data_IF_491501984317
#
_entry.id   IF_491501984317
#
_cell.length_a   1.000
_cell.length_b   1.000
_cell.length_c   1.000
_cell.angle_alpha   90.00
_cell.angle_beta   90.00
_cell.angle_gamma   90.00
#
_symmetry.space_group_name_H-M   'P 1'
#
loop_
_entity.id
_entity.type
_entity.pdbx_description
1 polymer ?
#
# COMPACT_ATOMS: atom_id res chain seq x y z
N UNK A 1 18.90 -0.33 -14.20
CA UNK A 1 19.47 -1.82 -14.73
C UNK A 1 20.16 -1.83 -15.88
N UNK A 2 21.74 -2.81 -15.77
CA UNK A 2 22.24 -2.69 -16.73
C UNK A 2 21.54 -3.27 -17.97
N UNK A 3 22.31 -2.99 -19.56
CA UNK A 3 22.07 -3.37 -20.49
C UNK A 3 22.60 -5.12 -20.68
N UNK A 4 23.55 -5.31 -20.12
CA UNK A 4 24.15 -6.61 -19.60
C UNK A 4 23.04 -7.64 -18.87
N UNK A 5 22.24 -7.56 -18.37
CA UNK A 5 21.06 -8.05 -17.58
C UNK A 5 20.42 -8.75 -19.06
N UNK A 6 19.57 -7.65 -19.75
CA UNK A 6 19.14 -8.21 -21.33
C UNK A 6 19.29 -9.17 -22.00
N UNK A 7 21.10 -9.28 -21.64
CA UNK A 7 21.73 -10.29 -22.63
C UNK A 7 22.32 -11.18 -22.05
N UNK A 8 21.72 -12.66 -21.54
CA UNK A 8 21.69 -13.94 -21.21
C UNK A 8 23.14 -14.35 -20.78
N UNK A 9 24.09 -13.77 -20.52
CA UNK A 9 25.35 -14.48 -20.99
C UNK A 9 25.77 -14.44 -19.39
N UNK A 10 25.19 -13.98 -18.06
CA UNK A 10 25.67 -13.71 -17.23
C UNK A 10 24.42 -13.69 -16.30
N UNK A 11 24.31 -15.13 -15.83
CA UNK A 11 23.64 -16.02 -15.01
C UNK A 11 22.84 -15.27 -13.82
N UNK A 12 24.09 -14.70 -13.14
CA UNK A 12 24.39 -13.79 -11.65
C UNK A 12 23.30 -12.42 -12.29
N UNK A 13 23.59 -11.84 -13.29
CA UNK A 13 22.94 -10.65 -13.92
C UNK A 13 21.74 -10.88 -13.69
N UNK A 14 21.09 -11.94 -14.62
CA UNK A 14 19.53 -12.36 -14.68
C UNK A 14 19.31 -12.75 -13.51
N UNK A 15 19.22 -13.56 -12.59
CA UNK A 15 19.11 -14.06 -11.38
C UNK A 15 18.87 -12.52 -10.47
N UNK A 16 19.77 -11.20 -10.10
CA UNK A 16 19.48 -10.36 -9.92
C UNK A 16 18.61 -9.98 -10.64
N UNK A 17 18.31 -9.66 -11.91
CA UNK A 17 17.48 -8.63 -12.79
C UNK A 17 16.33 -8.83 -12.25
N UNK A 18 15.67 -10.38 -12.25
CA UNK A 18 14.57 -11.31 -12.03
C UNK A 18 14.20 -10.66 -10.53
N UNK A 19 14.73 -11.08 -9.49
CA UNK A 19 14.19 -10.19 -8.25
C UNK A 19 14.01 -9.21 -8.00
N UNK A 20 14.16 -8.11 -8.72
CA UNK A 20 14.11 -6.89 -8.53
C UNK A 20 12.39 -6.40 -9.73
N UNK A 21 12.53 -7.64 -10.69
CA UNK A 21 11.51 -7.29 -11.38
C UNK A 21 10.06 -8.14 -10.90
N UNK A 22 10.43 -8.78 -10.88
CA UNK A 22 9.42 -9.97 -10.24
C UNK A 22 9.10 -10.39 -8.91
N UNK A 23 10.17 -10.75 -7.60
CA UNK A 23 9.70 -10.12 -6.53
C UNK A 23 9.51 -9.10 -5.65
N UNK A 24 10.10 -8.07 -5.68
CA UNK A 24 10.39 -6.48 -5.22
C UNK A 24 8.95 -5.98 -5.71
N UNK A 25 7.98 -5.65 -5.08
CA UNK A 25 6.95 -5.35 -5.41
C UNK A 25 6.50 -3.56 -4.02
N UNK A 26 6.56 -2.98 -4.96
CA UNK A 26 6.27 -1.14 -4.31
C UNK A 26 4.89 -0.78 -4.41
N UNK A 27 4.34 -0.28 -3.44
CA UNK A 27 3.58 0.24 -2.94
C UNK A 27 3.43 1.66 -2.41
N UNK A 28 2.91 2.76 -2.36
CA UNK A 28 2.10 3.42 -4.18
C UNK A 28 3.41 2.85 -5.06
N UNK A 29 2.23 2.73 -6.51
CA UNK A 29 3.51 2.73 -7.44
C UNK A 29 3.61 3.98 -7.74
N UNK A 30 5.11 3.84 -8.35
CA UNK A 30 5.35 4.95 -9.58
C UNK A 30 4.70 5.13 -10.36
N UNK A 31 4.20 6.57 -10.91
CA UNK A 31 3.27 6.83 -11.81
C UNK A 31 3.49 5.81 -13.10
N UNK A 32 2.26 5.62 -14.22
CA UNK A 32 2.59 5.05 -15.20
C UNK A 32 2.92 3.35 -15.36
N UNK A 33 2.70 2.93 -14.16
CA UNK A 33 2.52 1.16 -13.58
C UNK A 33 1.27 0.73 -13.53
N UNK A 34 1.04 -0.81 -13.73
CA UNK A 34 -0.03 -1.32 -13.43
C UNK A 34 -0.63 -0.51 -11.80
N UNK A 35 -2.02 -0.68 -12.38
CA UNK A 35 -2.85 0.42 -11.20
C UNK A 35 -3.21 -0.96 -10.20
N UNK A 36 -3.11 -0.98 -8.90
CA UNK A 36 -3.37 -2.53 -7.88
C UNK A 36 -5.12 -1.69 -8.21
N UNK A 37 -5.75 -1.06 -8.33
CA UNK A 37 -6.98 -1.02 -7.90
C UNK A 37 -7.94 -2.43 -9.37
N UNK A 38 -6.82 -1.49 -10.70
CA UNK A 38 -7.23 -2.42 -11.73
C UNK A 38 -6.59 -4.02 -11.60
N UNK A 39 -6.06 -4.64 -10.81
CA UNK A 39 -5.50 -5.81 -10.62
C UNK A 39 -6.45 -6.55 -9.45
N UNK A 40 -6.61 -5.80 -8.78
CA UNK A 40 -8.10 -6.53 -7.88
C UNK A 40 -8.91 -6.49 -8.45
N UNK A 41 -9.73 -5.91 -9.56
CA UNK A 41 -10.63 -5.97 -10.59
C UNK A 41 -10.74 -7.29 -11.09
N UNK A 42 -9.81 -7.27 -12.15
CA UNK A 42 -9.55 -8.52 -12.59
C UNK A 42 -9.42 -9.33 -11.94
N UNK A 43 -8.89 -9.64 -10.40
CA UNK A 43 -8.25 -10.93 -10.30
C UNK A 43 -9.78 -11.34 -9.13
N UNK A 44 -10.65 -10.68 -8.86
CA UNK A 44 -11.55 -10.25 -8.63
C UNK A 44 -12.96 -11.10 -9.02
N UNK A 45 -12.38 -10.90 -10.59
CA UNK A 45 -13.62 -11.21 -11.35
C UNK A 45 -13.23 -12.29 -12.00
N UNK A 46 -12.14 -13.21 -11.61
CA UNK A 46 -11.46 -14.57 -12.68
C UNK A 46 -11.57 -15.57 -11.90
N UNK A 47 -10.86 -14.88 -10.28
CA UNK A 47 -10.82 -16.01 -9.65
C UNK A 47 -11.52 -15.95 -8.27
N UNK A 48 -12.21 -16.86 -8.27
CA UNK A 48 -13.40 -17.50 -7.51
C UNK A 48 -12.33 -17.68 -5.52
N UNK A 49 -11.40 -18.44 -5.87
CA UNK A 49 -10.67 -18.54 -4.42
C UNK A 49 -10.15 -17.09 -3.53
N UNK A 50 -9.88 -16.32 -4.93
CA UNK A 50 -9.10 -14.84 -4.59
C UNK A 50 -10.77 -14.42 -3.50
N UNK A 51 -11.51 -14.25 -4.01
CA UNK A 51 -12.44 -13.17 -4.18
C UNK A 51 -13.24 -13.71 -2.73
N UNK A 52 -13.48 -15.13 -2.53
CA UNK A 52 -13.87 -15.65 -1.16
C UNK A 52 -12.70 -15.16 -0.04
N UNK A 53 -11.08 -15.36 -0.29
CA UNK A 53 -10.57 -14.97 0.84
C UNK A 53 -10.39 -13.24 1.17
N UNK A 54 -10.79 -12.33 0.02
CA UNK A 54 -10.73 -11.08 -0.06
C UNK A 54 -11.98 -10.72 0.96
N UNK A 55 -13.19 -11.54 0.66
CA UNK A 55 -14.48 -11.47 1.29
C UNK A 55 -14.51 -11.45 2.78
N UNK A 56 -13.61 -12.97 3.39
CA UNK A 56 -13.41 -12.98 4.40
C UNK A 56 -13.03 -12.05 5.25
N UNK A 57 -11.57 -11.46 4.26
CA UNK A 57 -10.58 -10.72 4.95
C UNK A 57 -11.81 -9.37 5.36
N UNK A 58 -12.58 -8.84 4.45
CA UNK A 58 -13.28 -7.60 4.72
C UNK A 58 -14.20 -8.05 5.91
N UNK A 59 -14.82 -9.33 6.13
CA UNK A 59 -16.10 -9.40 7.08
C UNK A 59 -15.08 -9.85 8.42
N UNK A 60 -13.81 -10.08 8.67
CA UNK A 60 -12.99 -9.88 9.50
C UNK A 60 -12.17 -8.66 10.51
N UNK A 61 -12.47 -7.69 9.15
CA UNK A 61 -12.72 -6.65 10.02
C UNK A 61 -13.88 -5.76 9.95
N UNK A 62 -15.03 -5.95 10.13
CA UNK A 62 -16.28 -5.73 10.54
C UNK A 62 -17.04 -4.93 9.57
N UNK A 63 -16.32 -5.15 8.06
CA UNK A 63 -17.02 -4.51 6.61
C UNK A 63 -17.72 -5.96 6.10
N UNK A 64 -18.77 -5.97 6.32
CA UNK A 64 -20.06 -7.41 5.84
C UNK A 64 -20.47 -7.26 4.77
N UNK A 65 -19.71 -7.93 3.61
CA UNK A 65 -20.05 -8.19 2.37
C UNK A 65 -20.19 -9.68 2.18
N UNK A 66 -21.47 -9.80 1.56
CA UNK A 66 -21.74 -11.17 0.89
C UNK A 66 -21.27 -11.45 -0.09
N UNK A 67 -21.48 -10.30 -0.92
CA UNK A 67 -20.50 -10.67 -2.28
C UNK A 67 -20.38 -9.36 -2.90
N UNK A 68 -19.12 -9.57 -4.18
CA UNK A 68 -18.35 -8.06 -4.96
C UNK A 68 -19.05 -8.36 -6.10
N UNK A 69 -19.34 -7.66 -6.83
CA UNK A 69 -19.53 -7.61 -8.10
C UNK A 69 -18.39 -7.03 -9.32
N UNK A 70 -17.84 -7.21 -9.67
CA UNK A 70 -16.57 -7.14 -10.41
C UNK A 70 -16.69 -7.08 -12.14
N UNK A 71 -16.64 -6.47 -13.02
CA UNK A 71 -16.58 -5.84 -14.65
C UNK A 71 -15.25 -5.54 -15.22
N UNK A 72 -14.87 -6.30 -15.75
CA UNK A 72 -13.34 -5.61 -16.41
C UNK A 72 -13.65 -6.39 -17.42
N UNK A 73 -13.76 -5.28 -18.56
CA UNK A 73 -13.52 -4.96 -19.90
C UNK A 73 -12.94 -4.37 -20.83
N UNK A 74 -12.34 -4.67 -21.84
CA UNK A 74 -11.24 -3.55 -22.52
C UNK A 74 -12.09 -3.63 -23.86
N UNK A 75 -12.44 -2.43 -24.06
CA UNK A 75 -13.49 -1.57 -25.09
C UNK A 75 -13.04 -0.80 -26.08
N UNK A 76 -12.85 -0.59 -27.46
CA UNK A 76 -12.66 -0.01 -28.43
C UNK A 76 -12.94 1.33 -27.90
N UNK A 77 -12.91 2.67 -27.82
CA UNK A 77 -13.24 3.85 -27.52
C UNK A 77 -14.05 4.05 -29.16
N UNK A 78 -15.44 4.20 -29.35
CA UNK A 78 -16.10 4.94 -30.17
C UNK A 78 -16.06 6.23 -30.01
N UNK A 79 -16.36 6.87 -31.06
CA UNK A 79 -16.79 8.43 -31.07
C UNK A 79 -18.11 8.56 -30.11
N UNK A 80 -19.02 7.18 -30.46
CA UNK A 80 -19.90 7.32 -29.79
C UNK A 80 -20.93 6.91 -28.32
N UNK A 81 -19.58 6.55 -27.78
CA UNK A 81 -19.39 6.08 -26.17
C UNK A 81 -19.25 7.42 -25.24
N UNK A 82 -18.71 8.59 -26.21
CA UNK A 82 -18.42 9.57 -25.39
C UNK A 82 -19.81 10.72 -25.44
N UNK A 83 -19.78 11.36 -24.19
CA UNK A 83 -20.54 12.67 -23.86
C UNK A 83 -21.27 13.11 -25.34
N UNK A 84 -22.07 13.57 -25.67
CA UNK A 84 -22.28 14.42 -26.11
C UNK A 84 -22.26 16.00 -26.33
N UNK A 85 -21.97 16.24 -24.70
CA UNK A 85 -21.23 17.55 -24.74
C UNK A 85 -20.26 17.52 -24.73
N UNK A 86 -19.49 16.67 -24.23
CA UNK A 86 -17.99 16.80 -24.66
C UNK A 86 -17.06 17.82 -25.41
N UNK A 87 -16.09 18.57 -25.93
CA UNK A 87 -15.73 19.01 -26.38
C UNK A 87 -15.06 18.29 -27.45
N UNK A 88 -15.41 18.95 -28.88
CA UNK A 88 -14.75 17.78 -30.07
C UNK A 88 -13.16 17.81 -29.58
N UNK A 89 -12.13 18.61 -29.46
CA UNK A 89 -10.86 18.32 -28.88
C UNK A 89 -10.73 17.23 -27.82
N UNK A 90 -11.45 17.26 -27.26
CA UNK A 90 -11.53 16.28 -26.27
C UNK A 90 -11.90 14.95 -26.46
N UNK A 91 -12.79 14.60 -27.87
CA UNK A 91 -13.20 13.56 -28.31
C UNK A 91 -12.06 12.87 -29.50
N UNK A 92 -11.48 13.67 -29.90
CA UNK A 92 -10.14 13.21 -30.76
C UNK A 92 -9.31 12.45 -30.11
N UNK A 93 -8.71 13.23 -28.77
CA UNK A 93 -7.59 12.61 -28.00
C UNK A 93 -8.11 11.29 -27.36
N UNK A 94 -9.41 11.18 -26.59
CA UNK A 94 -10.33 9.81 -26.89
C UNK A 94 -10.26 8.87 -27.54
N UNK A 95 -10.50 9.34 -28.45
CA UNK A 95 -10.96 8.26 -29.73
C UNK A 95 -9.17 7.75 -30.40
N UNK A 96 -8.08 8.76 -30.27
CA UNK A 96 -6.54 8.60 -30.39
C UNK A 96 -5.83 7.19 -29.24
N UNK A 97 -7.43 7.32 -28.50
CA UNK A 97 -6.64 5.87 -26.98
C UNK A 97 -7.01 4.59 -27.71
N UNK A 98 -6.51 3.71 -27.99
CA UNK A 98 -6.92 2.51 -29.02
C UNK A 98 -7.77 1.25 -27.59
N UNK A 99 -7.45 1.82 -27.32
CA UNK A 99 -8.04 0.89 -25.56
C UNK A 99 -9.00 1.83 -24.70
N UNK A 100 -9.90 1.77 -24.12
CA UNK A 100 -10.65 2.15 -23.12
C UNK A 100 -11.02 0.66 -22.25
N UNK A 101 -10.86 0.87 -20.77
CA UNK A 101 -10.91 -0.29 -19.56
C UNK A 101 -12.36 -0.23 -19.20
N UNK A 102 -13.45 -0.66 -19.34
CA UNK A 102 -14.76 -0.07 -18.34
C UNK A 102 -14.52 -1.65 -17.03
N UNK A 103 -14.34 -0.27 -16.09
CA UNK A 103 -14.12 -1.14 -14.72
C UNK A 103 -15.49 -0.66 -13.90
N UNK A 104 -15.89 -1.54 -13.29
CA UNK A 104 -16.78 -1.75 -12.31
C UNK A 104 -16.58 -2.34 -10.76
N UNK A 105 -17.38 -1.86 -10.23
CA UNK A 105 -16.88 -2.65 -8.95
C UNK A 105 -18.36 -2.50 -7.72
N UNK A 106 -18.97 -3.54 -7.30
CA UNK A 106 -20.15 -3.19 -6.27
C UNK A 106 -19.98 -4.19 -5.25
N UNK A 107 -19.94 -3.81 -4.06
CA UNK A 107 -19.85 -4.53 -2.98
C UNK A 107 -21.70 -4.76 -2.15
N UNK A 108 -21.65 -6.23 -1.86
CA UNK A 108 -23.47 -6.71 -1.69
C UNK A 108 -23.34 -6.41 -0.30
N UNK A 109 -23.89 -5.98 0.57
CA UNK A 109 -23.89 -5.97 1.54
C UNK A 109 -25.22 -7.04 2.47
N UNK A 110 -25.98 -7.52 0.93
CA UNK A 110 -27.05 -8.43 1.24
C UNK A 110 -28.64 -7.48 1.18
N UNK A 111 -29.09 -7.05 2.16
CA UNK A 111 -30.19 -6.11 2.04
C UNK A 111 -29.75 -4.79 0.96
N UNK A 112 -28.75 -4.33 0.56
CA UNK A 112 -28.15 -2.99 -0.37
C UNK A 112 -26.78 -3.59 -0.74
N UNK A 113 -26.71 -3.04 -2.18
CA UNK A 113 -25.32 -3.11 -2.94
C UNK A 113 -25.12 -1.58 -2.94
N UNK A 114 -23.50 -1.60 -2.97
CA UNK A 114 -22.71 0.22 -2.78
C UNK A 114 -22.26 -0.01 -4.02
N UNK A 115 -21.85 1.13 -4.87
CA UNK A 115 -20.90 1.25 -5.75
C UNK A 115 -19.27 1.30 -5.09
N UNK A 116 -18.36 0.80 -5.68
CA UNK A 116 -17.31 1.26 -5.06
C UNK A 116 -16.58 2.84 -5.16
N UNK A 117 -17.11 3.14 -5.94
CA UNK A 117 -17.37 4.73 -5.91
C UNK A 117 -17.86 5.97 -4.83
N UNK A 118 -18.71 4.93 -4.60
CA UNK A 118 -19.77 5.64 -3.31
C UNK A 118 -19.41 5.61 -1.94
N UNK A 119 -18.51 4.42 -1.97
CA UNK A 119 -17.64 3.96 -0.55
C UNK A 119 -16.71 4.93 -0.03
N UNK A 120 -16.23 4.51 1.56
CA UNK A 120 -15.32 5.36 2.10
C UNK A 120 -14.01 4.91 1.89
N UNK A 121 -13.14 6.57 1.70
CA UNK A 121 -11.60 6.20 1.11
C UNK A 121 -10.91 5.01 1.65
N UNK A 122 -10.91 4.57 2.95
CA UNK A 122 -10.73 3.41 3.14
C UNK A 122 -11.19 2.15 2.59
N UNK A 123 -12.42 1.97 2.49
CA UNK A 123 -12.68 0.85 1.83
C UNK A 123 -12.23 0.43 0.61
N UNK A 124 -12.39 1.78 0.19
CA UNK A 124 -11.62 1.83 -1.58
C UNK A 124 -10.03 1.39 -1.48
N UNK A 125 -9.14 2.04 -0.28
CA UNK A 125 -8.03 1.83 -0.09
C UNK A 125 -7.82 0.22 0.07
N UNK A 126 -8.34 -0.58 0.82
CA UNK A 126 -9.08 -2.22 1.30
C UNK A 126 -8.78 -2.73 0.04
N UNK A 127 -9.83 -2.27 -1.01
CA UNK A 127 -10.44 -2.89 -2.09
C UNK A 127 -8.82 -3.10 -3.00
N UNK A 128 -8.19 -1.65 -3.09
CA UNK A 128 -7.23 -1.50 -3.83
C UNK A 128 -5.95 -2.63 -3.41
N UNK A 129 -5.77 -2.93 -2.05
CA UNK A 129 -4.46 -3.64 -1.66
C UNK A 129 -4.65 -4.76 -1.38
N UNK A 130 -6.01 -5.32 -0.71
CA UNK A 130 -5.92 -6.54 -0.24
C UNK A 130 -6.05 -7.98 -1.22
N UNK A 131 -6.14 -8.02 -2.62
CA UNK A 131 -6.48 -8.86 -3.76
C UNK A 131 -4.36 -9.02 -3.78
N UNK A 132 -3.65 -7.78 -3.89
CA UNK A 132 -2.37 -7.49 -4.77
C UNK A 132 -1.56 -8.56 -3.00
N UNK A 133 -1.99 -8.07 -1.74
CA UNK A 133 -0.91 -8.74 -0.72
C UNK A 133 -1.60 -10.08 -0.51
N UNK A 134 -2.60 -10.59 -0.40
CA UNK A 134 -2.69 -12.04 -0.79
C UNK A 134 -2.02 -12.66 -2.00
N UNK A 135 -1.54 -11.87 -3.12
CA UNK A 135 -0.49 -12.96 -4.24
C UNK A 135 0.76 -12.50 -3.88
N UNK A 136 1.26 -11.24 -3.03
CA UNK A 136 2.03 -11.42 -2.60
C UNK A 136 2.37 -12.41 -1.17
N UNK A 137 1.69 -12.83 -0.71
CA UNK A 137 1.44 -13.64 0.65
C UNK A 137 1.95 -15.20 -0.32
N UNK A 138 1.42 -15.26 -0.89
CA UNK A 138 1.32 -16.80 -1.84
C UNK A 138 2.32 -16.95 -2.79
N UNK A 139 3.22 -15.98 -3.13
CA UNK A 139 3.98 -16.02 -4.11
C UNK A 139 5.62 -15.93 -3.23
N UNK A 140 5.67 -16.03 -1.99
CA UNK A 140 6.85 -15.34 -1.08
C UNK A 140 7.73 -14.30 -1.42
N UNK A 141 6.32 -13.60 -1.84
CA UNK A 141 7.08 -11.73 -2.74
C UNK A 141 7.59 -10.48 -1.29
N UNK A 142 8.46 -9.92 -1.66
CA UNK A 142 9.28 -8.48 -0.76
C UNK A 142 7.79 -7.69 -1.12
N UNK A 143 7.16 -6.86 -0.22
CA UNK A 143 6.29 -5.69 -0.14
C UNK A 143 7.09 -4.36 0.58
N UNK A 144 7.30 -3.53 -0.45
CA UNK A 144 7.96 -2.13 -0.04
C UNK A 144 6.67 -1.31 0.44
N UNK A 145 5.64 -0.77 1.06
CA UNK A 145 5.17 0.01 1.14
C UNK A 145 5.19 1.39 2.25
N UNK A 146 5.22 2.41 1.74
CA UNK A 146 5.46 3.94 1.62
C UNK A 146 4.37 4.43 2.32
N UNK A 147 4.21 4.52 3.69
CA UNK A 147 2.89 5.39 4.27
C UNK A 147 2.15 4.51 4.85
N UNK A 148 2.39 3.36 5.13
CA UNK A 148 1.27 1.94 5.05
C UNK A 148 -0.10 2.49 5.61
N UNK A 149 -0.35 3.58 6.73
CA UNK A 149 -1.54 4.10 7.59
C UNK A 149 -2.47 5.11 6.53
N UNK A 150 -1.70 5.52 5.81
CA UNK A 150 -2.57 6.71 4.53
C UNK A 150 -4.10 6.01 4.31
N UNK A 151 -4.86 6.44 5.21
CA UNK A 151 -6.38 6.58 5.12
C UNK A 151 -6.98 5.36 5.18
N UNK A 152 -6.03 4.57 6.59
CA UNK A 152 -6.74 2.95 6.84
C UNK A 152 -6.83 3.60 8.31
N UNK A 153 -7.21 2.72 8.84
CA UNK A 153 -7.76 2.80 10.69
C UNK A 153 -6.42 2.15 11.14
N UNK A 154 -5.65 2.45 12.48
CA UNK A 154 -4.88 1.37 13.31
C UNK A 154 -5.25 0.58 13.00
N UNK A 155 -6.67 0.40 13.59
CA UNK A 155 -6.84 -1.66 14.14
C UNK A 155 -6.71 -2.08 12.34
N UNK A 156 -7.21 -1.30 11.30
CA UNK A 156 -6.91 -2.58 9.95
C UNK A 156 -5.86 -2.59 9.90
N UNK A 157 -4.77 -1.63 9.88
CA UNK A 157 -3.29 -1.87 9.91
C UNK A 157 -2.86 -2.64 9.88
N UNK A 158 -3.17 -2.94 11.59
CA UNK A 158 -2.72 -3.82 12.44
C UNK A 158 -3.22 -5.61 11.94
N UNK A 159 -4.37 -5.53 11.36
CA UNK A 159 -4.70 -6.57 10.69
C UNK A 159 -3.90 -7.09 9.35
N UNK A 160 -4.09 -5.92 8.50
CA UNK A 160 -3.10 -6.18 7.02
C UNK A 160 -1.70 -6.89 7.42
N UNK A 161 -0.97 -6.00 8.53
CA UNK A 161 0.51 -6.62 9.18
C UNK A 161 0.31 -8.21 10.05
N UNK A 162 -1.15 -8.40 10.60
CA UNK A 162 -1.26 -10.01 11.13
C UNK A 162 -1.31 -10.69 9.27
N UNK A 163 -2.06 -10.51 8.87
CA UNK A 163 -2.15 -11.20 7.22
C UNK A 163 -0.94 -11.36 6.70
N UNK A 164 0.20 -10.34 6.88
CA UNK A 164 1.20 -10.72 5.86
C UNK A 164 1.78 -11.29 6.83
N UNK A 165 2.19 -11.61 8.05
CA UNK A 165 3.31 -12.08 8.96
C UNK A 165 2.88 -13.19 9.64
N UNK A 166 1.27 -13.56 9.63
CA UNK A 166 0.90 -14.70 10.22
C UNK A 166 -0.11 -15.38 9.17
N UNK A 167 -0.61 -14.83 8.55
CA UNK A 167 -1.76 -15.05 7.48
C UNK A 167 -1.62 -16.53 6.82
N UNK A 168 -0.54 -16.95 6.58
CA UNK A 168 -0.01 -18.14 5.93
C UNK A 168 1.44 -19.00 6.64
N UNK A 169 1.59 -19.85 7.05
CA UNK A 169 2.22 -20.07 8.31
C UNK A 169 3.66 -20.83 7.16
N UNK A 170 3.65 -21.05 6.16
CA UNK A 170 4.56 -21.01 5.14
C UNK A 170 5.11 -20.45 4.26
N UNK A 171 4.32 -18.99 4.06
CA UNK A 171 4.55 -17.99 3.79
C UNK A 171 6.10 -17.68 3.65
N UNK A 172 7.29 -16.97 3.16
CA UNK A 172 8.52 -16.36 3.16
C UNK A 172 8.17 -14.85 2.85
N UNK A 173 6.78 -14.21 2.59
CA UNK A 173 6.88 -12.85 2.03
C UNK A 173 7.44 -12.02 2.64
N UNK A 174 7.52 -10.85 2.48
CA UNK A 174 8.54 -9.63 3.69
C UNK A 174 7.82 -8.94 3.53
N UNK A 175 7.72 -8.06 4.66
CA UNK A 175 7.19 -6.31 4.22
C UNK A 175 8.35 -5.58 5.07
N UNK A 176 9.01 -4.25 3.94
CA UNK A 176 9.00 -3.17 4.72
C UNK A 176 8.56 -2.16 4.47
N UNK A 177 8.49 -1.60 5.27
CA UNK A 177 7.15 -0.69 5.32
C UNK A 177 7.89 1.12 6.01
N UNK A 178 7.26 2.23 5.72
CA UNK A 178 7.42 3.35 6.41
C UNK A 178 6.16 3.80 6.93
N UNK A 179 6.48 4.58 8.23
CA UNK A 179 5.23 4.78 9.21
C UNK A 179 5.40 6.02 9.42
N UNK A 180 3.84 6.99 10.35
CA UNK A 180 3.85 8.02 11.25
C UNK A 180 3.18 7.60 12.45
N UNK A 181 2.58 6.04 12.37
CA UNK A 181 1.84 5.64 13.57
C UNK A 181 2.78 5.01 14.45
N UNK A 182 3.08 5.68 15.37
CA UNK A 182 3.52 5.32 16.66
C UNK A 182 3.08 4.42 17.69
N UNK A 183 1.44 3.54 17.12
CA UNK A 183 1.41 2.88 17.56
C UNK A 183 2.19 1.32 17.06
N UNK A 184 2.04 1.12 16.04
CA UNK A 184 3.18 0.10 15.39
C UNK A 184 4.91 -0.05 16.13
N UNK A 185 4.87 0.90 17.03
CA UNK A 185 6.44 1.04 18.08
C UNK A 185 5.93 0.07 19.12
N UNK A 186 6.08 -1.42 18.84
CA UNK A 186 5.83 -2.26 19.70
C UNK A 186 6.95 -3.72 19.95
N UNK A 187 6.97 -3.70 20.80
CA UNK A 187 8.34 -5.00 21.11
C UNK A 187 7.87 -6.60 21.18
N UNK A 188 6.42 -6.21 21.65
CA UNK A 188 5.50 -7.44 20.98
C UNK A 188 5.41 -8.23 19.89
N UNK A 189 5.45 -7.12 19.19
CA UNK A 189 5.12 -7.19 17.48
C UNK A 189 6.34 -7.36 16.60
N UNK A 190 7.12 -6.87 16.98
CA UNK A 190 8.60 -6.40 16.12
C UNK A 190 10.20 -6.26 16.95
N UNK A 191 11.02 -7.26 16.69
CA UNK A 191 11.93 -7.08 17.10
C UNK A 191 12.68 -5.78 16.99
N UNK A 192 13.84 -5.65 18.10
CA UNK A 192 14.95 -4.16 18.28
C UNK A 192 15.41 -3.70 16.52
N UNK A 193 15.82 -4.86 16.03
CA UNK A 193 16.28 -5.03 14.48
C UNK A 193 15.55 -4.74 13.64
N UNK A 194 14.32 -4.80 13.86
CA UNK A 194 13.07 -4.44 12.59
C UNK A 194 12.78 -3.25 12.69
N UNK A 195 13.14 -2.08 14.00
CA UNK A 195 12.32 -1.08 14.17
C UNK A 195 13.72 -0.27 13.47
N UNK A 196 13.64 1.05 12.54
CA UNK A 196 14.46 1.54 12.18
C UNK A 196 13.79 3.42 11.83
N UNK A 197 14.52 4.09 12.78
CA UNK A 197 14.33 5.54 12.56
C UNK A 197 14.97 6.32 11.44
N UNK A 198 14.29 7.32 10.79
CA UNK A 198 14.92 8.27 9.76
C UNK A 198 15.45 9.58 10.40
N UNK A 199 15.73 10.14 10.20
CA UNK A 199 16.19 11.41 10.84
C UNK A 199 17.19 12.45 9.61
N UNK A 200 16.73 13.18 9.63
CA UNK A 200 17.06 15.10 8.57
C UNK A 200 18.48 15.46 9.45
N UNK A 201 19.87 14.83 9.14
CA UNK A 201 20.66 15.95 10.03
C UNK A 201 20.63 17.57 9.55
N UNK A 202 20.95 17.99 9.87
CA UNK A 202 21.57 19.94 9.48
C UNK A 202 22.06 20.29 8.18
N UNK A 203 22.76 19.54 8.07
CA UNK A 203 23.85 19.00 6.28
C UNK A 203 22.15 18.65 5.28
N UNK A 204 21.05 18.46 5.30
CA UNK A 204 20.00 17.57 5.08
C UNK A 204 19.77 16.32 4.38
N UNK A 205 21.08 15.48 4.77
CA UNK A 205 21.33 14.29 4.55
C UNK A 205 20.56 13.58 5.59
N UNK A 206 19.90 12.21 5.24
CA UNK A 206 19.17 11.41 5.79
C UNK A 206 20.02 10.46 6.82
N UNK A 207 19.67 10.03 8.06
CA UNK A 207 20.58 9.40 9.20
C UNK A 207 19.57 8.22 9.20
N UNK A 208 20.36 6.91 9.02
CA UNK A 208 19.13 5.61 9.13
C UNK A 208 19.68 4.50 10.47
N UNK A 209 18.77 4.68 11.50
CA UNK A 209 19.80 3.84 12.67
C UNK A 209 18.49 2.81 13.05
N UNK A 210 19.37 1.94 13.67
CA UNK A 210 17.82 1.03 14.22
C UNK A 210 17.93 1.17 15.46
N UNK A 211 16.82 0.85 16.45
CA UNK A 211 16.60 0.58 17.82
C UNK A 211 17.29 -0.40 18.63
N UNK A 212 17.92 -1.72 17.30
CA UNK A 212 18.63 -2.32 18.12
C UNK A 212 20.24 -1.35 18.49
N UNK A 213 20.74 -0.80 17.94
CA UNK A 213 22.10 -0.10 18.11
C UNK A 213 22.18 0.93 19.18
N UNK A 214 20.53 1.44 19.84
CA UNK A 214 20.33 2.41 21.03
C UNK A 214 20.91 1.22 22.14
N UNK A 215 22.03 1.66 23.22
CA UNK A 215 22.13 1.03 24.47
C UNK A 215 21.24 1.01 25.21
N UNK A 216 20.32 1.65 25.47
CA UNK A 216 19.45 1.81 26.79
C UNK A 216 17.77 1.58 26.51
N UNK A 217 17.72 0.62 25.85
CA UNK A 217 16.25 0.00 25.12
C UNK A 217 16.41 -1.40 25.96
N UNK A 218 15.31 -1.66 27.04
CA UNK A 218 14.63 -2.32 27.45
C UNK A 218 13.72 -3.34 26.90
N UNK A 219 13.66 -4.78 27.24
CA UNK A 219 13.04 -5.24 26.78
C UNK A 219 11.52 -5.20 27.35
N UNK A 220 11.02 -4.66 28.03
CA UNK A 220 9.68 -4.44 28.57
C UNK A 220 9.10 -2.55 28.45
N UNK A 221 10.40 -2.16 27.58
CA UNK A 221 9.74 -0.36 27.53
C UNK A 221 9.14 -0.38 26.12
N UNK A 222 7.98 0.79 26.76
CA UNK A 222 6.96 1.16 25.78
C UNK A 222 7.30 1.83 25.16
N UNK A 223 8.35 1.38 23.71
CA UNK A 223 8.76 2.25 22.83
C UNK A 223 8.09 3.61 22.22
N UNK A 224 6.88 3.28 21.68
CA UNK A 224 5.94 4.53 21.61
C UNK A 224 6.00 5.52 22.29
N UNK A 225 6.03 5.56 23.84
CA UNK A 225 6.26 6.73 24.61
C UNK A 225 7.84 7.10 24.70
N UNK A 226 8.65 6.34 24.42
CA UNK A 226 9.80 6.52 24.60
C UNK A 226 10.11 7.73 23.15
N UNK A 227 9.89 7.02 21.65
CA UNK A 227 9.73 7.97 20.61
C UNK A 227 9.78 9.33 21.06
N UNK A 228 7.82 9.35 21.28
CA UNK A 228 7.14 10.53 21.47
C UNK A 228 7.85 11.58 22.69
N UNK A 229 8.69 11.12 23.36
CA UNK A 229 9.31 11.67 24.38
C UNK A 229 11.00 11.84 23.90
N UNK A 230 11.09 12.34 22.88
CA UNK A 230 12.74 11.96 21.81
C UNK A 230 13.72 11.62 22.53
N UNK A 231 13.31 10.45 23.32
CA UNK A 231 14.26 9.21 24.00
C UNK A 231 15.18 8.56 22.32
N UNK A 232 14.77 8.34 21.24
CA UNK A 232 15.70 7.96 20.38
C UNK A 232 15.36 8.79 19.48
N UNK A 233 15.47 10.08 19.70
CA UNK A 233 15.71 11.08 18.45
C UNK A 233 14.84 10.80 16.99
N UNK A 234 15.13 11.22 15.94
CA UNK A 234 14.09 10.70 14.76
C UNK A 234 12.47 11.95 14.97
N UNK A 235 12.30 12.87 15.97
CA UNK A 235 11.62 13.62 16.26
C UNK A 235 11.20 15.00 15.83
N UNK A 236 10.24 15.39 15.17
CA UNK A 236 10.40 17.00 14.19
C UNK A 236 10.31 17.86 15.83
N UNK A 237 11.49 19.12 15.30
CA UNK A 237 11.58 20.09 16.33
C UNK A 237 10.73 20.96 16.26
N UNK A 238 9.55 21.04 16.73
CA UNK A 238 8.46 22.24 16.75
C UNK A 238 9.24 23.95 17.46
N UNK A 239 9.40 24.11 16.70
CA UNK A 239 9.91 25.54 17.59
C UNK A 239 8.51 26.20 17.75
N UNK A 240 8.38 27.48 18.46
CA UNK A 240 7.43 28.00 18.62
C UNK A 240 6.36 27.97 18.30
N UNK A 241 5.17 27.94 17.42
CA UNK A 241 4.27 28.04 16.43
C UNK A 241 3.92 29.19 16.39
N UNK A 242 3.91 30.49 17.36
CA UNK A 242 3.26 32.23 17.48
C UNK A 242 3.67 33.17 16.28
N UNK A 243 3.70 32.33 14.99
CA UNK A 243 4.20 33.02 13.96
C UNK A 243 3.64 34.55 14.09
N UNK A 244 2.03 34.68 14.49
CA UNK A 244 1.26 35.89 14.79
C UNK A 244 1.26 36.53 16.30
N UNK A 245 2.00 36.32 16.76
CA UNK A 245 2.41 37.38 18.04
C UNK A 245 2.51 38.64 17.56
N UNK A 246 1.13 39.16 17.40
CA UNK A 246 1.08 40.81 17.49
C UNK A 246 1.60 41.11 18.81
N UNK A 247 3.31 41.96 18.75
CA UNK A 247 3.93 42.58 19.29
C UNK A 247 2.65 43.95 19.67
N UNK A 248 1.84 43.84 20.94
CA UNK A 248 1.22 44.97 21.61
C UNK A 248 1.97 45.78 22.46
N UNK A 249 2.12 47.25 21.69
CA UNK A 249 3.26 47.46 22.29
C UNK A 249 2.52 48.03 23.61
#
# INVERSE_FOLDING_TARGET
MSVSANYSSVKEAETVFLFFKEDLVFYPLPENQNNWFEYSIENLTNNSNLKATFIKFMNSIGCPIQNIYTKFEKAVVTPEMLPSDMPNSLKEIFAQAKEARIIEAKLDYGTFSVDLNEESNGIKKLFEVICPIIDIILRDKILIWDEMETSLHPSIVNEILRLILHGNSKSRAQIIFSTHDTNLLDLTRFRRDQIWFTELTPSRSTDLYSLAELKNVRKDENISKGYLNGKYGAIPFIHNPLIFSTEEE
#
